data_IF_072705270564
#
_entry.id   IF_072705270564
#
_cell.length_a   1.000
_cell.length_b   1.000
_cell.length_c   1.000
_cell.angle_alpha   90.00
_cell.angle_beta   90.00
_cell.angle_gamma   90.00
#
_symmetry.space_group_name_H-M   'P 1'
#
loop_
_entity.id
_entity.type
_entity.pdbx_description
1 polymer ?
#
# COMPACT_ATOMS: atom_id res chain seq x y z
N UNK A 1 -9.27 7.03 -27.76
CA UNK A 1 -7.44 8.22 -27.43
C UNK A 1 -8.64 8.83 -26.15
N UNK A 2 -7.62 8.83 -24.95
CA UNK A 2 -8.32 9.37 -23.55
C UNK A 2 -7.49 10.44 -23.75
N UNK A 3 -8.49 11.66 -24.23
CA UNK A 3 -7.70 13.21 -23.77
C UNK A 3 -8.90 14.11 -23.05
N UNK A 4 -8.02 14.42 -21.74
CA UNK A 4 -9.02 15.21 -20.83
C UNK A 4 -8.00 16.14 -20.01
N UNK A 5 -8.48 17.29 -20.16
CA UNK A 5 -7.91 18.16 -19.51
C UNK A 5 -9.05 19.01 -18.55
N UNK A 6 -7.94 19.20 -17.30
CA UNK A 6 -8.76 19.87 -16.01
C UNK A 6 -7.98 20.98 -15.54
N UNK A 7 -9.30 21.91 -15.83
CA UNK A 7 -9.05 23.56 -15.61
C UNK A 7 -9.27 23.56 -13.90
N UNK A 8 -9.25 25.21 -14.07
CA UNK A 8 -9.20 25.91 -12.68
C UNK A 8 -9.27 25.19 -11.53
N UNK A 9 -8.06 24.22 -11.54
CA UNK A 9 -7.31 23.57 -10.26
C UNK A 9 -6.62 24.31 -9.55
N UNK A 10 -6.43 23.79 -8.02
CA UNK A 10 -5.86 24.07 -7.24
C UNK A 10 -4.75 23.07 -7.03
N UNK A 11 -3.42 23.05 -7.99
CA UNK A 11 -2.75 21.59 -7.91
C UNK A 11 -1.86 21.63 -6.83
N UNK A 12 -1.81 20.67 -5.99
CA UNK A 12 -0.85 20.34 -5.08
C UNK A 12 0.01 18.79 -5.43
N UNK A 13 0.94 19.07 -5.40
CA UNK A 13 1.65 17.24 -5.97
C UNK A 13 3.48 17.98 -4.96
N UNK A 14 3.60 16.82 -4.45
CA UNK A 14 5.25 16.67 -4.17
C UNK A 14 5.82 16.63 -5.56
N UNK A 15 7.14 16.63 -5.79
CA UNK A 15 7.82 16.69 -7.19
C UNK A 15 8.91 15.14 -6.63
N UNK A 16 8.94 14.91 -8.07
CA UNK A 16 10.45 13.98 -8.56
C UNK A 16 10.11 12.29 -8.64
N UNK A 17 11.02 11.50 -8.66
CA UNK A 17 10.91 10.38 -9.14
C UNK A 17 11.26 9.15 -8.11
N UNK A 18 11.82 9.65 -6.83
CA UNK A 18 11.56 8.96 -5.71
C UNK A 18 11.26 9.19 -4.55
N UNK A 19 11.41 8.29 -3.29
CA UNK A 19 10.54 8.57 -2.12
C UNK A 19 11.66 10.38 -1.45
N UNK A 20 10.44 10.94 -1.03
CA UNK A 20 11.18 11.96 -0.35
C UNK A 20 11.17 11.49 1.54
N UNK A 21 12.51 12.27 1.94
CA UNK A 21 12.76 12.19 3.24
C UNK A 21 12.48 13.00 3.97
N UNK A 22 12.21 13.05 5.16
CA UNK A 22 12.55 13.64 6.59
C UNK A 22 11.72 15.23 6.45
N UNK A 23 11.94 15.94 6.61
CA UNK A 23 11.22 17.43 6.62
C UNK A 23 11.19 18.02 5.30
N UNK A 24 11.08 17.50 4.31
CA UNK A 24 11.46 17.78 3.08
C UNK A 24 9.56 17.22 2.44
N UNK A 25 9.57 16.19 3.02
CA UNK A 25 7.96 15.36 3.33
C UNK A 25 6.86 16.67 3.33
N UNK A 26 6.74 17.36 4.02
CA UNK A 26 6.09 18.96 4.08
C UNK A 26 5.86 19.54 3.06
N UNK A 27 6.63 19.86 1.96
CA UNK A 27 6.82 20.46 0.99
C UNK A 27 5.74 20.03 -0.20
N UNK A 28 4.90 20.25 -0.39
CA UNK A 28 3.66 20.34 -1.88
C UNK A 28 4.18 21.79 -2.46
N UNK A 29 4.83 20.85 -4.22
CA UNK A 29 4.66 22.24 -4.67
C UNK A 29 3.23 22.91 -5.38
N UNK A 30 2.58 24.01 -5.48
CA UNK A 30 1.09 24.48 -5.47
C UNK A 30 1.68 25.08 -6.90
N UNK A 31 0.13 25.11 -7.74
CA UNK A 31 -0.41 25.70 -8.88
C UNK A 31 -1.66 26.43 -8.21
N UNK A 32 -1.55 27.42 -7.42
CA UNK A 32 -3.31 28.09 -7.16
C UNK A 32 -4.70 28.08 -7.96
N UNK A 33 -4.16 28.24 -9.74
CA UNK A 33 -5.19 27.98 -10.43
C UNK A 33 -4.85 27.46 -12.12
N UNK A 34 -4.88 26.19 -11.82
CA UNK A 34 -3.54 25.48 -13.27
C UNK A 34 -4.60 25.21 -14.10
N UNK A 35 -3.84 24.38 -14.85
CA UNK A 35 -4.58 23.13 -16.03
C UNK A 35 -3.90 21.99 -15.96
N UNK A 36 -4.57 20.85 -15.79
CA UNK A 36 -3.50 19.13 -16.30
C UNK A 36 -4.28 18.77 -17.40
N UNK A 37 -3.59 18.66 -18.31
CA UNK A 37 -3.38 18.16 -19.86
C UNK A 37 -3.25 16.08 -19.66
N UNK A 38 -3.98 15.61 -20.15
CA UNK A 38 -3.62 14.04 -20.07
C UNK A 38 -4.05 13.56 -21.40
N UNK A 39 -3.24 12.79 -22.02
CA UNK A 39 -3.18 12.45 -23.28
C UNK A 39 -2.64 11.06 -23.36
N UNK A 40 -3.53 10.09 -23.91
CA UNK A 40 -3.72 8.89 -24.10
C UNK A 40 -3.04 8.10 -22.51
N UNK A 41 -3.70 8.45 -21.23
CA UNK A 41 -3.05 8.11 -19.80
C UNK A 41 -2.03 8.85 -18.80
N UNK A 42 -1.35 9.82 -20.21
CA UNK A 42 0.02 10.33 -19.50
C UNK A 42 -0.49 11.96 -19.53
N UNK A 43 0.29 12.40 -18.86
CA UNK A 43 0.31 14.00 -17.89
C UNK A 43 1.15 14.47 -19.43
N UNK A 44 0.54 15.37 -19.81
CA UNK A 44 1.31 16.16 -21.20
C UNK A 44 1.41 18.12 -20.67
N UNK A 45 0.89 18.17 -19.56
CA UNK A 45 1.00 19.64 -19.73
C UNK A 45 0.63 19.50 -18.05
N UNK A 46 1.25 20.44 -17.58
CA UNK A 46 0.57 20.73 -15.84
C UNK A 46 1.34 22.10 -15.77
N UNK A 47 0.88 23.35 -15.37
CA UNK A 47 0.88 24.68 -15.41
C UNK A 47 -0.21 25.64 -14.94
N UNK A 48 -0.04 26.86 -15.06
CA UNK A 48 -1.27 27.86 -14.98
C UNK A 48 -2.40 27.52 -16.14
N UNK A 49 -3.31 28.27 -15.67
CA UNK A 49 -4.77 28.04 -16.68
C UNK A 49 -4.23 28.67 -18.32
N UNK A 50 -4.57 27.98 -19.44
CA UNK A 50 -4.33 28.34 -20.68
C UNK A 50 -5.50 29.11 -21.16
N UNK A 51 -5.10 29.82 -21.97
CA UNK A 51 -6.17 31.19 -22.45
C UNK A 51 -7.02 30.32 -23.67
N UNK A 52 -6.64 29.43 -23.93
CA UNK A 52 -7.42 28.54 -24.94
C UNK A 52 -7.00 27.40 -24.95
N UNK A 53 -8.10 25.95 -25.43
CA UNK A 53 -7.87 24.57 -24.87
C UNK A 53 -8.03 24.06 -25.98
N UNK A 54 -7.30 22.94 -26.60
CA UNK A 54 -6.95 22.07 -27.66
C UNK A 54 -8.37 21.64 -27.88
N UNK A 55 -8.54 21.41 -29.10
CA UNK A 55 -9.99 20.39 -29.74
C UNK A 55 -9.73 19.44 -29.44
N UNK A 56 -10.75 18.47 -28.83
CA UNK A 56 -10.77 16.94 -29.08
C UNK A 56 -10.31 16.51 -27.55
N UNK A 57 -10.49 17.18 -26.67
CA UNK A 57 -10.45 16.66 -25.40
C UNK A 57 -11.81 16.90 -24.43
N UNK A 58 -12.02 15.82 -23.53
CA UNK A 58 -13.40 16.40 -22.43
C UNK A 58 -12.46 16.92 -21.47
N UNK A 59 -13.35 17.94 -21.27
CA UNK A 59 -13.39 18.97 -19.99
C UNK A 59 -13.45 18.89 -18.57
N UNK A 60 -12.97 18.62 -17.68
CA UNK A 60 -13.08 18.62 -16.06
C UNK A 60 -12.78 20.35 -15.71
N UNK A 61 -13.82 21.00 -15.11
CA UNK A 61 -13.85 22.03 -14.74
C UNK A 61 -13.49 21.95 -13.06
N UNK A 62 -12.30 22.08 -12.37
CA UNK A 62 -12.27 21.84 -11.04
C UNK A 62 -12.69 22.73 -10.19
N UNK A 63 -13.49 24.23 -10.87
CA UNK A 63 -14.00 25.00 -9.97
C UNK A 63 -13.70 25.66 -8.42
N UNK A 64 -12.12 25.37 -8.54
CA UNK A 64 -11.05 25.99 -7.23
C UNK A 64 -10.81 24.81 -6.62
N UNK A 65 -11.12 23.59 -6.78
CA UNK A 65 -10.80 22.83 -6.05
C UNK A 65 -9.36 21.83 -5.78
N UNK A 66 -8.75 21.48 -4.95
CA UNK A 66 -7.74 21.01 -4.71
C UNK A 66 -7.69 19.74 -5.35
N UNK A 67 -6.94 19.61 -6.47
CA UNK A 67 -6.41 18.41 -7.42
C UNK A 67 -4.81 17.71 -6.87
N UNK A 68 -4.89 16.72 -6.70
CA UNK A 68 -3.78 15.83 -6.03
C UNK A 68 -3.30 14.59 -6.89
N UNK A 69 -1.98 13.96 -6.90
CA UNK A 69 -1.99 12.59 -6.79
C UNK A 69 -2.75 11.73 -6.76
N UNK A 70 -3.01 10.65 -7.45
CA UNK A 70 -3.90 9.52 -7.12
C UNK A 70 -3.27 8.97 -5.80
N UNK A 71 -4.32 8.83 -5.18
CA UNK A 71 -3.69 8.18 -3.17
C UNK A 71 -3.21 6.66 -4.04
N UNK A 72 -1.86 6.27 -3.47
CA UNK A 72 -1.79 4.62 -3.58
C UNK A 72 -1.66 4.23 -1.85
N UNK A 73 -2.53 2.85 -1.98
CA UNK A 73 -2.55 2.09 -0.88
C UNK A 73 -1.24 1.01 -0.58
N UNK A 74 -0.04 1.21 -0.60
CA UNK A 74 1.30 0.61 -0.61
C UNK A 74 1.12 -0.79 0.20
N UNK A 75 0.42 -1.24 0.54
CA UNK A 75 0.08 -2.19 1.64
C UNK A 75 -1.29 -2.80 2.15
N UNK A 76 -1.94 -3.76 1.29
CA UNK A 76 -3.23 -4.98 1.36
C UNK A 76 -2.57 -5.86 0.86
N UNK A 77 -3.64 -6.69 1.48
CA UNK A 77 -4.05 -8.41 1.03
C UNK A 77 -5.35 -8.61 0.76
N UNK A 78 -5.63 -7.94 0.11
CA UNK A 78 -6.55 -7.43 -0.55
C UNK A 78 -7.33 -9.24 -1.21
N UNK A 79 -7.02 -9.91 -1.58
CA UNK A 79 -7.44 -10.99 -2.47
C UNK A 79 -7.43 -12.37 -0.81
N UNK A 80 -8.64 -12.60 -0.58
CA UNK A 80 -8.59 -13.31 0.41
C UNK A 80 -10.03 -14.24 0.90
N UNK A 81 -10.49 -15.66 1.23
CA UNK A 81 -11.60 -15.85 0.93
C UNK A 81 -11.69 -15.73 2.94
N UNK A 82 -13.41 -15.45 2.85
CA UNK A 82 -14.14 -16.30 4.49
C UNK A 82 -13.59 -14.33 4.67
N UNK A 83 -14.00 -13.89 6.47
CA UNK A 83 -14.13 -13.12 6.66
C UNK A 83 -14.14 -13.28 8.96
N UNK A 84 -13.32 -12.86 9.94
CA UNK A 84 -13.25 -13.46 11.23
C UNK A 84 -14.06 -12.24 12.00
N UNK A 85 -15.38 -11.96 12.06
CA UNK A 85 -16.31 -11.05 12.47
C UNK A 85 -16.11 -11.27 14.10
N UNK A 86 -16.22 -12.53 14.21
CA UNK A 86 -16.36 -12.96 15.34
C UNK A 86 -15.39 -13.45 16.24
N UNK A 87 -13.70 -13.26 16.00
CA UNK A 87 -12.55 -12.82 16.42
C UNK A 87 -12.63 -11.87 16.79
N UNK A 88 -13.48 -10.70 16.15
CA UNK A 88 -12.90 -9.25 16.24
C UNK A 88 -13.80 -8.83 17.55
N UNK A 89 -15.13 -9.51 17.91
CA UNK A 89 -15.57 -9.51 18.62
C UNK A 89 -15.35 -9.91 20.20
N UNK A 90 -14.10 -10.97 20.32
CA UNK A 90 -13.76 -11.66 21.04
C UNK A 90 -12.64 -10.96 21.45
N UNK A 91 -11.75 -10.41 20.70
CA UNK A 91 -10.81 -9.68 20.90
C UNK A 91 -11.08 -8.39 20.97
N UNK A 92 -12.40 -7.60 20.84
CA UNK A 92 -12.89 -6.62 22.16
C UNK A 92 -13.40 -7.07 23.65
N UNK A 93 -13.98 -7.73 23.38
CA UNK A 93 -14.07 -8.82 24.82
C UNK A 93 -12.71 -8.62 26.12
N UNK A 94 -11.90 -8.58 25.07
CA UNK A 94 -10.52 -9.00 25.82
C UNK A 94 -9.80 -10.23 26.00
N UNK A 95 -9.89 -11.02 24.78
CA UNK A 95 -9.68 -12.47 24.62
C UNK A 95 -8.51 -12.21 24.41
N UNK A 96 -7.47 -13.05 24.38
CA UNK A 96 -6.04 -13.30 24.27
C UNK A 96 -5.99 -13.65 22.84
N UNK A 97 -4.68 -13.24 21.85
CA UNK A 97 -4.41 -14.04 20.75
C UNK A 97 -4.16 -15.32 21.04
N UNK A 98 -3.77 -16.21 22.12
CA UNK A 98 -3.73 -17.42 22.27
C UNK A 98 -4.84 -18.03 22.64
N UNK A 99 -5.84 -17.25 23.37
CA UNK A 99 -7.48 -17.71 23.57
C UNK A 99 -8.29 -18.47 21.91
N UNK A 100 -8.13 -16.99 21.14
CA UNK A 100 -8.62 -17.11 19.48
C UNK A 100 -8.18 -17.81 19.27
N UNK A 101 -6.75 -18.26 18.62
CA UNK A 101 -6.50 -19.49 18.13
C UNK A 101 -6.84 -20.72 18.65
N UNK A 102 -6.80 -20.96 20.16
CA UNK A 102 -6.81 -22.59 20.92
C UNK A 102 -8.50 -22.55 20.26
N UNK A 103 -9.66 -21.57 19.51
CA UNK A 103 -10.51 -21.84 19.05
C UNK A 103 -11.03 -22.08 17.80
N UNK A 104 -9.62 -22.16 17.16
CA UNK A 104 -9.21 -22.40 15.87
C UNK A 104 -9.45 -21.38 14.96
N UNK A 105 -9.01 -20.06 15.67
CA UNK A 105 -9.16 -18.84 14.69
C UNK A 105 -7.91 -18.38 13.98
N UNK A 106 -7.16 -17.19 14.25
CA UNK A 106 -6.52 -16.19 13.69
C UNK A 106 -6.20 -16.63 12.30
N UNK A 107 -4.79 -16.61 11.64
CA UNK A 107 -4.12 -16.92 10.43
C UNK A 107 -4.62 -18.20 9.67
N UNK A 108 -4.78 -19.21 10.31
CA UNK A 108 -5.42 -20.27 9.11
C UNK A 108 -6.49 -20.47 9.68
N UNK A 109 -7.43 -19.66 10.14
CA UNK A 109 -8.92 -19.47 9.50
C UNK A 109 -8.87 -19.03 8.00
N UNK A 110 -8.57 -17.86 7.42
CA UNK A 110 -8.78 -17.06 6.81
C UNK A 110 -7.31 -17.74 5.45
N UNK A 111 -6.59 -18.84 6.12
CA UNK A 111 -5.77 -19.66 4.53
C UNK A 111 -6.64 -21.10 4.55
N UNK A 112 -7.46 -21.41 5.32
CA UNK A 112 -8.35 -22.77 5.12
C UNK A 112 -9.69 -21.93 4.30
N UNK A 113 -10.30 -20.57 4.56
CA UNK A 113 -11.37 -19.92 4.02
C UNK A 113 -10.46 -19.85 2.11
N UNK A 114 -8.99 -19.29 2.30
CA UNK A 114 -8.99 -18.94 1.18
C UNK A 114 -8.68 -19.96 0.21
N UNK A 115 -8.26 -21.06 0.96
CA UNK A 115 -7.87 -22.53 -0.07
C UNK A 115 -9.32 -22.59 -0.78
N UNK A 116 -10.18 -22.64 0.36
CA UNK A 116 -11.79 -23.50 -0.16
C UNK A 116 -12.28 -22.58 -1.18
N UNK A 117 -11.89 -21.22 -1.40
CA UNK A 117 -12.71 -19.90 -2.07
C UNK A 117 -11.57 -20.74 -3.46
N UNK A 118 -13.17 -20.12 -4.64
CA UNK A 118 -12.70 -20.21 -6.25
C UNK A 118 -12.15 -19.37 -6.33
N UNK A 119 -11.59 -19.32 -7.47
CA UNK A 119 -10.67 -18.14 -8.12
C UNK A 119 -11.65 -16.99 -8.45
N UNK A 120 -12.66 -17.33 -9.16
CA UNK A 120 -13.92 -16.43 -9.95
C UNK A 120 -14.06 -15.58 -8.41
N UNK A 121 -14.51 -16.07 -7.01
CA UNK A 121 -15.25 -15.65 -6.11
C UNK A 121 -14.13 -14.62 -5.35
N UNK A 122 -12.76 -15.07 -5.16
CA UNK A 122 -11.56 -14.41 -4.64
C UNK A 122 -11.65 -12.77 -5.53
N UNK A 123 -11.28 -13.27 -6.68
CA UNK A 123 -11.60 -11.82 -8.16
C UNK A 123 -12.88 -11.11 -7.98
N UNK A 124 -13.89 -11.45 -7.67
CA UNK A 124 -14.83 -10.37 -7.53
C UNK A 124 -14.84 -10.23 -5.96
N UNK A 125 -14.40 -10.27 -5.04
CA UNK A 125 -14.24 -9.74 -3.60
C UNK A 125 -13.27 -8.90 -3.68
N UNK A 126 -12.51 -9.03 -4.29
CA UNK A 126 -10.97 -7.97 -4.83
C UNK A 126 -11.40 -6.85 -5.55
N UNK A 127 -12.39 -7.10 -6.29
CA UNK A 127 -12.61 -6.06 -7.46
C UNK A 127 -13.90 -5.39 -6.75
N UNK A 128 -14.52 -5.73 -5.70
CA UNK A 128 -15.25 -4.70 -4.99
C UNK A 128 -14.52 -3.93 -3.73
N UNK A 129 -13.42 -4.60 -3.31
CA UNK A 129 -13.01 -3.54 -2.55
C UNK A 129 -11.84 -2.74 -3.04
N UNK A 130 -11.64 -3.01 -4.31
CA UNK A 130 -11.24 -1.81 -5.53
C UNK A 130 -12.07 -0.51 -5.55
N UNK A 131 -13.43 -1.40 -6.00
CA UNK A 131 -14.37 -0.09 -5.99
C UNK A 131 -15.02 1.03 -5.05
N UNK A 132 -14.76 0.12 -3.67
CA UNK A 132 -14.94 0.74 -2.66
C UNK A 132 -13.85 1.75 -2.80
N UNK A 133 -12.92 1.63 -2.85
CA UNK A 133 -10.86 2.16 -2.08
C UNK A 133 -11.06 3.06 -3.47
N UNK A 134 -11.09 3.10 -4.66
CA UNK A 134 -11.23 4.01 -5.62
C UNK A 134 -12.12 5.13 -5.47
N UNK A 135 -13.31 5.06 -4.89
CA UNK A 135 -14.18 6.08 -4.72
C UNK A 135 -13.32 7.06 -3.56
N UNK A 136 -12.54 6.35 -2.87
CA UNK A 136 -11.90 7.69 -1.98
C UNK A 136 -10.73 7.84 -2.60
N UNK A 137 -9.98 7.64 -3.70
CA UNK A 137 -9.31 8.51 -4.27
C UNK A 137 -8.45 7.41 -4.54
N UNK A 138 -7.51 6.07 -4.38
CA UNK A 138 -6.48 5.23 -4.92
C UNK A 138 -7.24 4.64 -6.35
N UNK A 139 -6.05 5.35 -6.65
CA UNK A 139 -5.77 4.58 -8.09
C UNK A 139 -4.80 3.35 -8.26
N UNK A 140 -3.39 3.14 -7.54
CA UNK A 140 -2.94 2.08 -7.23
C UNK A 140 -3.19 1.38 -5.95
N UNK A 141 -2.99 -0.27 -6.01
CA UNK A 141 -2.93 -0.63 -4.20
C UNK A 141 -1.73 -1.69 -4.83
N UNK A 142 -0.96 -1.86 -3.78
CA UNK A 142 -0.38 -3.21 -3.67
C UNK A 142 -1.19 -4.54 -2.91
N UNK A 143 -1.23 -5.71 -3.53
CA UNK A 143 -1.74 -6.54 -3.33
C UNK A 143 -0.87 -7.11 -3.05
N UNK A 144 -0.51 -8.32 -2.25
CA UNK A 144 0.05 -9.25 -1.11
C UNK A 144 -0.72 -10.47 -1.32
N UNK A 145 -0.10 -11.66 -1.50
CA UNK A 145 -0.57 -12.96 -1.40
C UNK A 145 -0.49 -13.53 0.32
N UNK A 146 -0.11 -15.00 0.47
CA UNK A 146 0.58 -15.14 1.99
C UNK A 146 -0.99 -15.85 2.60
N UNK A 147 -2.52 -16.06 2.19
CA UNK A 147 -3.27 -16.93 2.88
C UNK A 147 -3.60 -18.25 1.85
N UNK A 148 -2.63 -18.35 1.29
CA UNK A 148 -2.60 -20.24 0.85
C UNK A 148 -1.53 -20.67 1.81
N UNK A 149 -0.57 -20.64 2.24
CA UNK A 149 0.81 -21.33 2.36
C UNK A 149 1.29 -22.74 1.90
N UNK A 150 0.48 -22.51 0.76
CA UNK A 150 1.04 -23.62 0.16
C UNK A 150 1.28 -23.03 -1.53
N UNK A 151 1.69 -24.38 -2.31
CA UNK A 151 1.54 -23.84 -3.69
C UNK A 151 1.18 -23.44 -4.89
N UNK A 152 -0.60 -24.33 -4.46
CA UNK A 152 -1.70 -23.70 -5.49
C UNK A 152 -2.56 -22.52 -4.85
N UNK A 153 -2.44 -22.51 -3.77
CA UNK A 153 -3.61 -21.31 -3.08
C UNK A 153 -2.99 -20.10 -3.43
N UNK A 154 -1.64 -19.81 -3.13
CA UNK A 154 -0.53 -19.10 -3.42
C UNK A 154 -0.35 -18.20 -4.31
N UNK A 155 -0.43 -19.37 -5.78
CA UNK A 155 -0.11 -19.11 -7.10
C UNK A 155 -1.61 -18.27 -7.57
N UNK A 156 -2.67 -19.17 -7.39
CA UNK A 156 -4.15 -18.56 -6.81
C UNK A 156 -4.57 -17.25 -6.50
N UNK A 157 -3.89 -16.76 -5.60
CA UNK A 157 -4.31 -15.24 -5.07
C UNK A 157 -3.51 -14.43 -6.33
N UNK A 158 -2.05 -14.69 -6.85
CA UNK A 158 -1.54 -14.01 -7.89
C UNK A 158 -2.33 -13.70 -8.90
N UNK A 159 -2.75 -15.39 -9.44
CA UNK A 159 -3.21 -15.02 -10.64
C UNK A 159 -4.44 -14.17 -10.77
N UNK A 160 -5.58 -14.46 -9.07
CA UNK A 160 -6.55 -13.26 -9.62
C UNK A 160 -5.81 -11.96 -9.27
N UNK A 161 -4.38 -11.62 -9.15
CA UNK A 161 -4.30 -10.43 -9.23
C UNK A 161 -3.77 -9.97 -10.34
N UNK A 162 -3.54 -10.59 -11.10
CA UNK A 162 -2.35 -10.90 -12.57
C UNK A 162 -4.25 -10.53 -13.63
N UNK A 163 -5.25 -11.36 -13.43
CA UNK A 163 -6.36 -11.27 -13.92
C UNK A 163 -7.09 -9.70 -14.01
N UNK A 164 -6.99 -9.49 -13.08
CA UNK A 164 -7.54 -7.96 -12.91
C UNK A 164 -7.06 -7.25 -13.49
N UNK A 165 -5.17 -6.92 -13.60
CA UNK A 165 -4.51 -6.33 -14.37
C UNK A 165 -4.98 -6.10 -15.47
N UNK A 166 -4.89 -7.59 -15.99
CA UNK A 166 -5.07 -7.78 -17.24
C UNK A 166 -6.62 -7.01 -18.10
N UNK A 167 -7.71 -6.90 -17.17
CA UNK A 167 -8.27 -6.37 -17.34
C UNK A 167 -8.36 -4.84 -17.84
N UNK A 168 -8.67 -4.65 -19.36
CA UNK A 168 -8.76 -3.31 -19.57
C UNK A 168 -9.06 -2.20 -19.47
N UNK A 169 -10.77 -2.61 -18.66
CA UNK A 169 -11.51 -1.65 -17.54
C UNK A 169 -11.04 -1.68 -16.36
N UNK A 170 -9.66 -2.12 -15.79
CA UNK A 170 -9.67 -2.18 -14.42
C UNK A 170 -9.76 -0.91 -13.51
N UNK A 171 -9.90 -0.38 -12.88
CA UNK A 171 -10.42 1.43 -12.23
C UNK A 171 -9.00 1.64 -11.55
N UNK A 172 -8.03 0.45 -10.82
CA UNK A 172 -7.05 0.70 -10.06
C UNK A 172 -5.88 -0.23 -10.68
N UNK A 173 -4.49 0.13 -10.61
CA UNK A 173 -3.58 -0.71 -10.77
C UNK A 173 -3.19 -1.53 -9.72
N UNK A 174 -2.88 -3.09 -9.67
CA UNK A 174 -2.23 -4.01 -9.07
C UNK A 174 -1.03 -4.19 -8.64
N UNK A 175 -0.06 -3.63 -7.91
CA UNK A 175 1.18 -3.95 -7.84
C UNK A 175 1.64 -5.08 -6.60
N UNK A 176 2.26 -6.35 -7.58
CA UNK A 176 1.60 -7.64 -6.96
C UNK A 176 2.69 -8.20 -6.17
N UNK A 177 2.61 -8.95 -4.60
CA UNK A 177 3.95 -8.90 -3.75
C UNK A 177 3.79 -10.53 -3.47
N UNK A 178 4.50 -11.50 -3.65
CA UNK A 178 4.46 -13.10 -3.24
C UNK A 178 4.95 -12.34 -1.67
N UNK A 179 3.84 -13.04 -0.72
CA UNK A 179 4.05 -13.45 0.18
C UNK A 179 4.09 -14.25 1.24
N UNK A 180 4.42 -15.74 0.38
CA UNK A 180 4.13 -16.89 0.52
C UNK A 180 4.97 -17.32 2.49
N UNK A 181 5.82 -16.62 2.81
CA UNK A 181 6.22 -16.17 4.12
C UNK A 181 5.21 -15.46 5.16
N UNK A 182 4.71 -16.06 5.04
CA UNK A 182 3.30 -14.57 5.90
C UNK A 182 3.19 -15.48 7.30
N UNK A 183 2.71 -17.15 7.13
CA UNK A 183 2.62 -17.42 8.78
C UNK A 183 3.74 -19.29 8.22
N UNK A 184 3.63 -19.92 8.97
CA UNK A 184 4.04 -21.18 9.37
C UNK A 184 3.58 -22.18 8.93
N UNK A 185 2.95 -22.86 7.81
CA UNK A 185 1.99 -23.38 7.17
C UNK A 185 1.82 -24.82 8.33
N UNK A 186 1.24 -24.96 8.51
CA UNK A 186 0.51 -26.73 9.90
C UNK A 186 1.25 -27.45 9.28
N UNK A 187 1.27 -27.87 7.85
CA UNK A 187 2.15 -29.11 7.82
C UNK A 187 3.70 -28.64 8.22
N UNK A 188 4.36 -27.51 8.04
CA UNK A 188 5.96 -27.28 8.24
C UNK A 188 6.02 -26.96 10.21
N UNK A 189 5.14 -26.76 10.43
CA UNK A 189 5.02 -26.61 12.11
C UNK A 189 6.60 -27.18 12.81
N UNK A 190 7.42 -26.47 13.65
CA UNK A 190 8.87 -27.21 13.96
C UNK A 190 9.87 -27.01 12.63
N UNK A 191 9.36 -26.69 11.17
CA UNK A 191 10.23 -27.27 10.45
C UNK A 191 10.63 -26.05 9.43
N UNK A 192 11.03 -24.84 10.08
CA UNK A 192 10.40 -23.33 9.67
C UNK A 192 11.22 -23.19 8.34
N UNK A 193 12.52 -23.67 8.83
CA UNK A 193 13.57 -23.44 7.86
C UNK A 193 13.61 -24.46 6.37
N UNK A 194 12.63 -25.96 6.33
CA UNK A 194 12.45 -26.61 5.18
C UNK A 194 11.54 -25.56 4.45
N UNK A 195 10.16 -24.72 5.43
CA UNK A 195 9.48 -24.08 4.58
C UNK A 195 10.38 -22.77 3.66
N UNK A 196 11.20 -22.24 4.56
CA UNK A 196 11.86 -21.16 4.19
C UNK A 196 12.56 -21.76 2.19
N UNK A 197 13.21 -22.82 2.56
CA UNK A 197 13.86 -23.44 1.75
C UNK A 197 13.18 -24.28 0.37
N UNK A 198 11.68 -24.69 0.75
CA UNK A 198 10.30 -24.40 -0.51
C UNK A 198 10.19 -23.41 -1.03
N UNK A 199 10.18 -22.41 0.02
CA UNK A 199 9.73 -21.35 -1.28
C UNK A 199 11.15 -20.51 -1.60
N UNK A 200 12.24 -20.88 -1.72
CA UNK A 200 13.34 -20.18 -2.24
C UNK A 200 13.50 -21.26 -3.78
N UNK A 201 13.53 -22.85 -3.25
CA UNK A 201 13.81 -23.45 -4.64
C UNK A 201 12.41 -23.69 -5.52
N UNK A 202 11.33 -23.87 -4.74
CA UNK A 202 10.55 -24.10 -5.90
C UNK A 202 8.79 -22.77 -6.00
N UNK A 203 9.35 -22.09 -5.05
CA UNK A 203 8.08 -20.84 -5.57
C UNK A 203 8.46 -19.63 -5.81
N UNK A 204 9.58 -19.42 -5.68
CA UNK A 204 10.41 -17.88 -6.29
C UNK A 204 10.55 -18.48 -7.26
N UNK A 205 11.19 -19.06 -7.91
CA UNK A 205 11.44 -19.61 -9.64
C UNK A 205 10.36 -19.26 -10.44
N UNK A 206 9.23 -20.70 -9.83
CA UNK A 206 8.18 -20.69 -10.75
C UNK A 206 6.80 -19.05 -10.81
N UNK A 207 7.09 -18.22 -9.37
CA UNK A 207 6.28 -17.20 -9.24
C UNK A 207 6.81 -16.26 -10.57
N UNK A 208 8.20 -16.48 -10.61
CA UNK A 208 8.88 -15.22 -11.39
C UNK A 208 8.65 -16.07 -12.95
N UNK A 209 9.17 -17.23 -13.17
CA UNK A 209 8.69 -17.96 -14.62
C UNK A 209 7.10 -17.58 -15.42
N UNK A 210 6.34 -17.48 -14.19
CA UNK A 210 4.70 -16.84 -14.34
C UNK A 210 4.69 -15.43 -14.81
N UNK A 211 5.94 -14.58 -14.09
CA UNK A 211 5.53 -12.96 -14.57
C UNK A 211 4.04 -12.77 -13.25
N UNK A 212 4.46 -13.26 -11.78
CA UNK A 212 3.03 -13.32 -10.70
C UNK A 212 3.38 -12.17 -10.31
N UNK A 213 4.60 -11.65 -9.74
CA UNK A 213 4.76 -10.42 -8.83
C UNK A 213 5.99 -10.26 -9.36
N UNK A 214 5.76 -8.60 -8.63
CA UNK A 214 7.19 -7.94 -8.75
C UNK A 214 7.51 -8.05 -7.74
N UNK A 215 7.25 -7.82 -6.08
CA UNK A 215 8.02 -8.16 -5.00
C UNK A 215 7.73 -9.75 -4.47
N UNK A 216 8.71 -9.58 -3.39
CA UNK A 216 8.86 -10.79 -2.65
C UNK A 216 8.54 -10.05 -1.05
N UNK A 217 8.03 -10.60 0.10
CA UNK A 217 7.90 -10.29 0.49
C UNK A 217 8.04 -11.22 2.37
N UNK A 218 8.31 -11.02 3.72
CA UNK A 218 8.49 -11.97 4.07
C UNK A 218 7.89 -11.74 6.04
N UNK A 219 6.92 -11.52 6.62
CA UNK A 219 6.95 -11.67 7.97
C UNK A 219 8.06 -11.69 9.15
N UNK A 220 8.34 -10.96 9.45
CA UNK A 220 9.65 -11.27 10.31
C UNK A 220 9.69 -10.54 11.63
N UNK A 221 9.00 -11.89 12.41
CA UNK A 221 8.56 -11.07 13.54
C UNK A 221 8.92 -12.55 14.60
N UNK A 222 8.99 -12.51 15.99
CA UNK A 222 9.11 -13.31 16.97
C UNK A 222 7.93 -14.28 17.17
N UNK A 223 8.31 -15.91 16.63
CA UNK A 223 7.58 -16.77 16.53
C UNK A 223 6.97 -16.87 15.68
N UNK A 224 7.21 -16.14 14.35
CA UNK A 224 6.67 -16.78 13.26
C UNK A 224 7.83 -16.78 12.40
N UNK A 225 8.90 -15.86 11.50
CA UNK A 225 10.04 -15.91 10.63
C UNK A 225 11.34 -15.11 10.80
N UNK A 226 12.23 -15.62 11.67
CA UNK A 226 13.71 -14.96 12.17
C UNK A 226 13.98 -14.22 11.21
N UNK A 227 15.37 -13.15 11.94
CA UNK A 227 15.99 -12.55 11.03
C UNK A 227 16.44 -12.97 9.72
N UNK A 228 17.27 -14.46 10.25
CA UNK A 228 17.77 -15.19 9.56
C UNK A 228 17.43 -15.73 8.51
N UNK A 229 16.40 -16.11 8.44
CA UNK A 229 14.81 -16.75 7.49
C UNK A 229 14.79 -15.54 6.74
N UNK A 230 14.78 -14.30 7.22
CA UNK A 230 13.98 -13.70 6.57
C UNK A 230 15.17 -13.01 5.67
N UNK A 231 16.22 -12.91 6.06
CA UNK A 231 17.66 -12.93 4.96
C UNK A 231 17.97 -13.58 3.88
N UNK A 232 17.75 -14.80 4.44
CA UNK A 232 17.65 -15.89 3.36
C UNK A 232 16.78 -15.57 2.70
N UNK A 233 15.68 -15.94 2.47
CA UNK A 233 14.14 -15.73 1.55
C UNK A 233 14.30 -14.23 0.79
N UNK A 234 14.74 -13.06 1.52
CA UNK A 234 14.98 -11.86 1.15
C UNK A 234 16.17 -11.82 -0.21
N UNK A 235 17.10 -12.31 0.19
CA UNK A 235 18.35 -12.31 -0.56
C UNK A 235 18.07 -13.27 -1.93
N UNK A 236 18.04 -14.13 -1.81
CA UNK A 236 17.46 -15.01 -2.74
C UNK A 236 16.34 -14.27 -3.82
N UNK A 237 15.48 -13.80 -3.33
CA UNK A 237 14.24 -13.21 -3.97
C UNK A 237 14.86 -12.24 -4.51
N UNK A 238 15.70 -11.42 -3.98
CA UNK A 238 16.34 -10.30 -4.68
C UNK A 238 17.46 -10.50 -5.86
N UNK A 239 18.00 -11.64 -5.50
CA UNK A 239 19.27 -12.06 -6.57
C UNK A 239 17.95 -12.75 -7.93
N UNK A 240 17.01 -13.20 -7.79
CA UNK A 240 15.92 -13.60 -8.84
C UNK A 240 15.58 -12.03 -9.58
N UNK A 241 15.55 -10.87 -9.25
CA UNK A 241 15.20 -9.49 -9.41
C UNK A 241 13.82 -9.53 -9.10
N UNK A 242 12.98 -9.86 -7.56
CA UNK A 242 12.32 -9.12 -7.14
C UNK A 242 12.98 -8.14 -6.45
N UNK A 243 11.32 -7.12 -6.26
CA UNK A 243 11.91 -5.84 -5.36
C UNK A 243 11.63 -6.69 -3.91
N UNK A 244 12.08 -6.21 -2.97
CA UNK A 244 12.17 -7.37 -1.79
C UNK A 244 11.30 -5.87 -0.33
N UNK A 245 10.35 -6.52 0.12
CA UNK A 245 9.88 -5.96 1.14
C UNK A 245 9.85 -6.81 2.43
N UNK A 246 9.50 -6.19 3.96
CA UNK A 246 9.45 -6.84 5.10
C UNK A 246 8.01 -6.14 5.98
N UNK A 247 7.76 -7.20 6.34
CA UNK A 247 7.03 -6.93 7.87
C UNK A 247 7.51 -6.99 8.72
N UNK A 248 7.84 -5.89 9.60
CA UNK A 248 8.86 -5.79 10.64
C UNK A 248 8.35 -4.89 11.64
N UNK A 249 8.32 -5.41 12.98
CA UNK A 249 9.12 -4.88 13.92
C UNK A 249 7.33 -4.49 13.95
N UNK A 250 6.24 -5.31 14.24
CA UNK A 250 4.86 -5.18 14.46
C UNK A 250 4.80 -5.80 15.81
N UNK A 251 5.13 -6.34 16.42
CA UNK A 251 4.75 -7.21 17.68
C UNK A 251 5.36 -6.67 18.83
N UNK A 252 6.66 -7.31 18.31
CA UNK A 252 8.23 -6.77 19.21
C UNK A 252 8.63 -5.75 18.17
N UNK A 253 10.20 -5.46 18.96
CA UNK A 253 11.37 -5.11 18.79
C UNK A 253 11.74 -6.52 18.25
N UNK A 254 12.33 -6.60 16.86
CA UNK A 254 12.97 -7.94 16.78
C UNK A 254 13.96 -7.71 15.67
N UNK A 255 14.57 -6.61 14.90
CA UNK A 255 15.30 -6.42 14.08
C UNK A 255 15.01 -6.83 12.81
N UNK A 256 13.78 -6.33 12.45
CA UNK A 256 13.22 -6.04 10.93
C UNK A 256 13.41 -5.07 10.20
N UNK A 257 13.11 -4.26 11.23
CA UNK A 257 13.68 -2.78 10.16
C UNK A 257 15.48 -2.53 9.97
N UNK A 258 16.06 -2.85 11.15
CA UNK A 258 17.84 -2.96 10.86
C UNK A 258 17.67 -4.02 9.50
N UNK A 259 17.02 -5.35 9.48
CA UNK A 259 17.25 -5.80 8.12
C UNK A 259 16.66 -5.55 6.71
N UNK A 260 15.82 -4.81 7.10
CA UNK A 260 15.46 -3.67 5.78
C UNK A 260 16.48 -2.65 5.35
N UNK A 261 16.97 -1.99 5.73
CA UNK A 261 18.45 -1.46 5.75
C UNK A 261 19.03 -2.20 5.20
N UNK A 262 19.64 -3.44 5.69
CA UNK A 262 20.33 -3.81 5.62
C UNK A 262 20.50 -4.36 3.92
N UNK A 263 19.38 -5.18 3.74
CA UNK A 263 18.85 -5.40 2.26
C UNK A 263 18.40 -4.60 1.44
N UNK A 264 18.31 -3.05 1.64
CA UNK A 264 18.30 -1.85 1.25
C UNK A 264 16.80 -2.44 0.51
N UNK A 265 15.90 -2.89 1.24
CA UNK A 265 14.27 -2.53 0.68
C UNK A 265 13.73 -1.89 0.36
N UNK A 266 12.86 -1.85 -0.37
CA UNK A 266 12.14 -0.41 -0.96
C UNK A 266 10.78 -0.46 0.07
N UNK A 267 10.44 -1.01 0.85
CA UNK A 267 9.84 -1.00 2.20
C UNK A 267 10.07 -1.57 3.28
N UNK A 268 9.96 -1.23 4.75
CA UNK A 268 9.59 -1.96 5.85
C UNK A 268 8.19 -1.70 6.45
N UNK A 269 7.29 -2.78 7.06
CA UNK A 269 6.09 -2.04 6.89
C UNK A 269 5.92 -2.57 8.16
N UNK A 270 4.73 -2.00 9.01
CA UNK A 270 4.22 -1.88 10.34
C UNK A 270 5.22 -0.69 11.40
N UNK A 271 6.13 -1.37 11.42
CA UNK A 271 7.15 -0.30 12.46
C UNK A 271 6.84 0.34 13.88
N UNK A 272 5.62 -0.89 14.39
CA UNK A 272 5.27 0.03 15.64
C UNK A 272 6.34 -0.05 16.95
N UNK A 273 7.13 -1.16 16.99
CA UNK A 273 8.11 -1.33 17.79
C UNK A 273 9.66 -1.48 17.27
N UNK A 274 9.84 -0.89 16.40
CA UNK A 274 11.12 -0.07 15.46
C UNK A 274 12.08 0.35 16.05
N UNK A 275 13.07 -0.15 16.47
CA UNK A 275 14.43 0.09 17.17
C UNK A 275 14.90 1.77 16.40
N UNK A 276 15.51 2.32 17.65
CA UNK A 276 16.32 3.80 17.21
C UNK A 276 17.48 3.00 16.12
N UNK A 277 17.92 2.24 15.91
CA UNK A 277 19.15 1.78 14.95
C UNK A 277 18.44 1.53 14.04
N UNK A 278 17.00 0.61 13.75
CA UNK A 278 16.13 -0.31 12.79
C UNK A 278 15.78 1.37 12.14
N UNK A 279 15.34 2.59 12.68
CA UNK A 279 15.39 3.76 12.08
C UNK A 279 15.84 4.39 11.12
N UNK A 280 17.20 4.16 12.57
CA UNK A 280 18.60 5.20 11.40
C UNK A 280 19.10 4.13 10.01
N UNK A 281 18.87 2.94 10.13
CA UNK A 281 19.18 2.49 8.78
C UNK A 281 18.38 2.49 7.86
N UNK A 282 16.87 2.69 8.13
CA UNK A 282 16.41 2.28 7.52
C UNK A 282 16.31 3.85 6.63
N UNK A 283 16.89 5.02 7.20
CA UNK A 283 16.83 6.44 7.17
C UNK A 283 17.89 6.49 6.08
N UNK A 284 19.19 5.87 6.31
CA UNK A 284 20.68 5.81 5.54
C UNK A 284 20.42 4.67 4.11
N UNK A 285 19.79 3.99 4.73
CA UNK A 285 19.66 3.12 3.54
C UNK A 285 18.39 3.51 2.15
N UNK A 286 17.77 4.47 2.54
CA UNK A 286 16.36 5.09 1.54
C UNK A 286 15.24 3.82 1.53
N UNK A 287 15.00 2.95 2.60
CA UNK A 287 13.82 2.15 2.71
C UNK A 287 13.09 2.99 3.33
N UNK A 288 11.77 2.84 2.67
CA UNK A 288 10.64 3.23 2.88
C UNK A 288 9.81 3.22 4.06
N UNK A 289 9.35 3.99 5.22
CA UNK A 289 9.01 3.66 6.38
C UNK A 289 7.45 3.07 5.57
N UNK A 290 6.58 2.46 5.43
CA UNK A 290 5.14 2.22 5.47
C UNK A 290 4.51 1.68 6.84
N UNK A 291 3.82 2.83 7.42
CA UNK A 291 2.89 2.93 8.54
C UNK A 291 1.27 2.79 8.26
N UNK A 292 0.97 1.88 9.22
CA UNK A 292 -0.05 1.57 9.20
C UNK A 292 -1.60 1.08 10.31
N UNK A 293 -1.68 2.92 10.27
CA UNK A 293 -2.55 3.51 11.35
C UNK A 293 -4.08 2.33 11.73
N UNK A 294 -4.58 2.30 10.44
CA UNK A 294 -5.77 1.40 10.84
C UNK A 294 -5.53 0.02 11.96
N UNK A 295 -4.19 -0.41 11.26
CA UNK A 295 -4.40 -1.51 12.21
C UNK A 295 -3.98 -1.50 13.62
N UNK A 296 -2.83 -0.79 13.85
CA UNK A 296 -2.96 -0.08 15.09
C UNK A 296 -4.48 0.62 15.97
N UNK A 297 -4.64 1.02 15.08
CA UNK A 297 -6.45 1.71 16.06
C UNK A 297 -7.30 0.28 15.95
N UNK A 298 -7.22 -0.53 15.30
CA UNK A 298 -8.24 -1.53 14.91
C UNK A 298 -7.65 -2.86 16.08
N UNK A 299 -6.75 -2.85 16.45
CA UNK A 299 -5.66 -3.78 17.20
C UNK A 299 -5.54 -3.20 18.57
N UNK A 300 -5.94 -1.52 18.74
CA UNK A 300 -5.65 -0.99 20.09
C UNK A 300 -4.51 -1.13 20.48
N UNK A 301 -3.48 -0.91 19.68
CA UNK A 301 -2.02 -1.42 19.49
C UNK A 301 -1.13 0.78 19.52
N UNK A 302 -0.18 0.98 20.37
CA UNK A 302 0.64 2.14 19.90
C UNK A 302 0.92 1.96 18.64
N UNK A 303 0.46 3.68 18.19
CA UNK A 303 0.89 3.65 16.93
C UNK A 303 2.88 3.61 16.47
N UNK A 304 2.83 3.25 15.31
CA UNK A 304 4.18 3.61 15.04
C UNK A 304 5.30 4.80 15.08
N UNK A 305 5.91 5.60 15.33
CA UNK A 305 6.90 6.65 15.98
C UNK A 305 7.07 7.59 14.97
N UNK A 306 5.94 7.81 13.90
CA UNK A 306 5.89 8.38 12.41
C UNK A 306 6.62 9.64 12.35
N UNK A 307 6.18 10.62 13.34
CA UNK A 307 6.73 12.08 13.72
C UNK A 307 8.00 11.44 13.34
N UNK A 308 8.91 11.22 14.83
CA UNK A 308 10.04 10.93 15.43
C UNK A 308 11.07 9.88 13.86
N UNK A 309 10.24 9.34 13.09
CA UNK A 309 10.88 8.60 11.91
C UNK A 309 11.04 9.68 10.87
N UNK A 310 10.06 10.52 10.87
CA UNK A 310 9.95 11.70 9.36
C UNK A 310 11.80 12.80 10.26
N UNK A 311 11.37 12.93 11.21
CA UNK A 311 12.36 13.91 11.93
C UNK A 311 13.89 13.14 11.97
N UNK A 312 13.99 12.22 12.25
CA UNK A 312 15.43 11.36 11.38
C UNK A 312 15.55 11.21 10.73
N UNK A 313 15.01 11.31 9.26
CA UNK A 313 15.20 11.55 7.60
C UNK A 313 14.68 10.23 7.27
N UNK A 314 13.77 9.31 7.75
CA UNK A 314 12.92 8.20 7.16
C UNK A 314 12.10 9.25 6.28
N UNK A 315 11.91 8.73 4.85
CA UNK A 315 10.53 8.47 4.11
C UNK A 315 9.34 7.78 4.62
N UNK A 316 8.31 8.35 4.91
CA UNK A 316 7.26 7.74 5.72
C UNK A 316 6.26 7.35 4.17
N UNK A 317 6.10 6.45 4.42
CA UNK A 317 4.70 6.19 3.20
C UNK A 317 3.30 6.00 4.42
N UNK A 318 2.74 5.89 4.28
CA UNK A 318 0.47 5.25 4.69
C UNK A 318 0.08 4.24 3.95
N UNK A 319 -0.27 3.57 4.37
CA UNK A 319 -1.36 2.19 3.54
C UNK A 319 -2.45 1.93 4.87
N UNK A 320 -3.27 1.02 4.09
CA UNK A 320 -4.60 0.48 5.15
C UNK A 320 -4.58 -1.02 5.88
N UNK A 321 -3.17 -1.44 5.63
CA UNK A 321 -3.55 -3.17 5.78
C UNK A 321 -4.84 -3.79 5.37
N UNK A 322 -5.39 -3.49 4.53
CA UNK A 322 -6.74 -4.02 4.26
C UNK A 322 -6.77 -5.38 4.64
N UNK A 323 -7.18 -6.22 5.18
CA UNK A 323 -6.65 -7.55 5.75
C UNK A 323 -7.95 -8.58 6.39
N UNK A 324 -8.46 -9.62 6.05
CA UNK A 324 -9.38 -9.58 7.08
C UNK A 324 -9.40 -10.19 8.86
N UNK A 325 -7.76 -10.04 9.35
CA UNK A 325 -7.64 -9.95 10.42
C UNK A 325 -7.62 -9.26 11.01
N UNK A 326 -6.78 -8.42 10.84
CA UNK A 326 -6.53 -7.42 12.07
C UNK A 326 -7.00 -6.33 11.37
N UNK A 327 -7.47 -5.59 10.37
CA UNK A 327 -7.83 -5.09 9.72
C UNK A 327 -8.61 -4.52 8.71
N UNK A 328 -9.99 -5.58 9.02
CA UNK A 328 -10.83 -5.11 7.62
C UNK A 328 -11.37 -3.77 6.99
N UNK A 329 -10.58 -3.09 6.62
CA UNK A 329 -10.86 -1.43 6.12
C UNK A 329 -10.12 -1.28 5.24
N UNK A 330 -10.52 -0.48 4.21
CA UNK A 330 -9.65 0.40 3.23
C UNK A 330 -9.89 1.70 3.31
N UNK A 331 -10.46 2.15 4.46
CA UNK A 331 -11.07 3.90 4.84
C UNK A 331 -9.54 4.89 4.62
N UNK A 332 -9.27 5.06 3.57
CA UNK A 332 -8.55 6.61 3.00
C UNK A 332 -8.48 7.53 4.23
N UNK A 333 -9.98 7.82 4.35
CA UNK A 333 -10.02 9.32 4.96
C UNK A 333 -9.67 8.95 6.67
N UNK A 334 -10.03 7.44 6.99
CA UNK A 334 -9.41 7.34 8.16
C UNK A 334 -8.30 7.18 8.57
N UNK A 335 -7.35 6.65 7.39
CA UNK A 335 -5.65 6.45 7.42
C UNK A 335 -5.58 8.14 7.69
N UNK A 336 -5.43 9.03 6.87
CA UNK A 336 -5.36 10.26 6.81
C UNK A 336 -5.38 10.95 8.65
N UNK A 337 -7.06 10.93 9.01
CA UNK A 337 -7.42 11.06 10.48
C UNK A 337 -6.26 10.73 10.96
N UNK A 338 -6.00 9.26 11.20
CA UNK A 338 -5.19 8.44 12.34
C UNK A 338 -3.36 9.07 11.93
N UNK A 339 -3.13 9.20 10.84
CA UNK A 339 -1.83 9.64 10.97
C UNK A 339 -1.56 11.20 10.80
N UNK A 340 -2.30 12.09 10.97
CA UNK A 340 -2.03 13.59 11.37
C UNK A 340 -2.54 13.58 12.87
N UNK A 341 -3.81 12.52 13.70
CA UNK A 341 -4.22 13.20 15.18
C UNK A 341 -2.74 12.50 15.75
N UNK A 342 -2.79 11.05 15.35
CA UNK A 342 -2.32 10.46 16.02
C UNK A 342 -0.67 10.22 16.01
N UNK A 343 0.02 10.09 14.68
CA UNK A 343 1.20 9.75 14.14
C UNK A 343 1.90 11.16 14.64
N UNK A 344 1.34 12.53 14.44
CA UNK A 344 1.72 13.91 13.90
C UNK A 344 1.89 14.10 13.26
N UNK A 345 1.98 13.71 11.90
CA UNK A 345 2.22 13.81 10.67
C UNK A 345 1.39 15.50 10.40
N UNK A 346 2.04 16.22 9.63
CA UNK A 346 1.46 17.34 8.63
C UNK A 346 0.63 16.98 7.65
N UNK A 347 -0.61 17.61 7.06
CA UNK A 347 -1.37 16.96 6.44
C UNK A 347 -0.77 17.08 4.63
N UNK A 348 0.49 17.97 4.69
CA UNK A 348 1.34 17.94 3.32
C UNK A 348 2.26 16.84 3.26
N UNK A 349 2.72 16.53 4.82
CA UNK A 349 3.46 15.00 4.80
C UNK A 349 2.47 13.64 4.84
N UNK A 350 1.39 13.93 5.21
CA UNK A 350 0.08 12.65 4.74
C UNK A 350 0.29 12.46 3.53
N UNK A 351 -0.33 14.02 2.64
CA UNK A 351 -0.15 13.50 0.93
C UNK A 351 0.95 12.93 0.50
N UNK A 352 2.14 13.45 0.53
CA UNK A 352 3.36 12.91 0.27
C UNK A 352 3.56 11.05 0.50
N UNK A 353 2.89 10.92 1.79
CA UNK A 353 3.15 9.66 2.56
C UNK A 353 2.01 8.97 1.23
N UNK A 354 0.96 9.32 0.82
CA UNK A 354 -0.34 8.33 0.41
C UNK A 354 -0.12 8.55 -0.70
N UNK A 355 1.05 9.11 -1.54
CA UNK A 355 0.99 9.63 -3.21
C UNK A 355 2.64 9.34 -3.44
N UNK A 356 3.66 10.49 -3.65
CA UNK A 356 4.98 9.57 -3.72
C UNK A 356 5.56 8.72 -3.09
N UNK A 357 5.28 9.17 -1.79
CA UNK A 357 6.24 7.64 -0.63
C UNK A 357 5.71 6.42 -1.14
N UNK A 358 4.48 6.31 -1.41
CA UNK A 358 3.58 5.46 -1.60
C UNK A 358 4.01 4.34 -2.98
N UNK A 359 4.18 4.93 -3.81
CA UNK A 359 4.50 4.84 -5.30
C UNK A 359 6.10 4.13 -5.14
N UNK A 360 6.67 5.18 -4.69
CA UNK A 360 8.21 4.85 -3.73
C UNK A 360 8.53 3.27 -3.00
N UNK A 361 7.29 2.94 -1.96
CA UNK A 361 7.55 1.49 -1.75
C UNK A 361 7.20 0.76 -2.31
N UNK A 362 6.09 0.79 -3.46
CA UNK A 362 6.25 -0.30 -4.48
C UNK A 362 7.36 -0.68 -6.09
N UNK A 363 8.34 0.83 -5.85
CA UNK A 363 8.93 0.92 -6.97
C UNK A 363 8.22 1.34 -8.33
N UNK A 364 7.32 2.73 -7.99
CA UNK A 364 6.98 3.24 -9.03
C UNK A 364 6.73 4.61 -9.23
N UNK A 365 7.59 4.66 -7.96
CA UNK A 365 7.78 6.72 -7.94
C UNK A 365 8.16 7.73 -9.26
N UNK A 366 8.76 6.64 -10.28
CA UNK A 366 8.57 7.08 -11.81
C UNK A 366 7.81 7.26 -12.52
N UNK A 367 6.86 6.70 -12.44
CA UNK A 367 5.59 6.80 -13.12
C UNK A 367 4.62 7.36 -12.77
N UNK A 368 4.19 7.29 -11.26
CA UNK A 368 2.80 7.52 -10.91
C UNK A 368 3.30 8.75 -9.02
N UNK A 369 2.65 8.88 -8.41
CA UNK A 369 2.25 10.19 -7.23
C UNK A 369 3.32 11.16 -7.64
N UNK A 370 3.15 11.74 -7.97
CA UNK A 370 3.40 13.28 -8.39
C UNK A 370 2.27 13.55 -9.87
N UNK A 371 2.10 14.69 -10.03
CA UNK A 371 1.50 15.71 -11.16
C UNK A 371 2.80 16.10 -11.94
N UNK A 372 3.25 15.58 -12.72
CA UNK A 372 4.36 15.93 -13.63
C UNK A 372 4.60 15.33 -14.60
N UNK A 373 4.91 16.23 -15.78
CA UNK A 373 5.05 15.50 -16.89
C UNK A 373 5.52 14.63 -17.72
N UNK A 374 5.07 13.58 -17.97
CA UNK A 374 5.19 12.22 -17.98
C UNK A 374 4.75 11.40 -17.24
N UNK A 375 4.38 11.84 -16.37
CA UNK A 375 3.73 10.60 -15.32
C UNK A 375 2.34 9.96 -15.43
N UNK A 376 1.81 9.36 -14.87
CA UNK A 376 0.29 8.71 -15.36
C UNK A 376 -0.35 9.82 -14.93
N UNK A 377 -1.67 10.23 -15.92
CA UNK A 377 -2.98 10.77 -15.32
C UNK A 377 -4.13 10.03 -14.17
N UNK A 378 -3.13 9.72 -13.01
CA UNK A 378 -3.85 9.35 -11.88
C UNK A 378 -3.99 10.50 -10.90
N UNK A 379 -5.04 10.69 -10.96
CA UNK A 379 -5.43 12.32 -9.97
C UNK A 379 -6.44 12.10 -9.42
N UNK A 380 -6.88 12.96 -8.11
CA UNK A 380 -7.83 13.47 -6.75
C UNK A 380 -8.35 14.27 -7.32
N UNK A 381 -9.64 14.72 -7.33
CA UNK A 381 -10.31 16.00 -7.07
C UNK A 381 -10.99 15.66 -5.25
N UNK A 382 -10.62 17.20 -4.67
CA UNK A 382 -11.18 17.24 -3.52
C UNK A 382 -12.57 17.80 -3.64
N UNK A 383 -13.57 17.43 -2.54
CA UNK A 383 -14.46 18.03 -3.14
C UNK A 383 -14.69 19.47 -1.59
N UNK A 384 -13.13 20.13 -1.50
CA UNK A 384 -13.22 21.25 -0.97
C UNK A 384 -11.75 22.04 -2.17
N UNK A 385 -11.71 22.88 -1.37
CA UNK A 385 -10.27 24.31 -2.17
C UNK A 385 -9.18 24.12 -1.00
N UNK A 386 -9.32 23.71 -0.17
CA UNK A 386 -8.35 23.23 0.93
C UNK A 386 -7.66 22.03 1.31
N UNK A 387 -6.67 21.37 1.46
CA UNK A 387 -6.14 19.77 1.46
C UNK A 387 -6.05 19.22 3.01
N UNK A 388 -6.18 20.75 3.72
CA UNK A 388 -6.97 20.19 5.32
C UNK A 388 -8.43 19.32 5.45
N UNK A 389 -8.83 19.20 4.75
CA UNK A 389 -10.53 18.61 4.32
C UNK A 389 -9.75 16.99 5.35
N UNK A 390 -8.86 16.46 4.12
CA UNK A 390 -8.47 15.36 4.17
C UNK A 390 -8.47 15.00 5.67
N UNK A 391 -7.65 15.23 7.00
CA UNK A 391 -7.65 14.46 8.17
C UNK A 391 -9.13 15.11 9.04
N UNK A 392 -9.87 16.30 8.80
CA UNK A 392 -10.65 17.16 9.54
C UNK A 392 -11.88 16.30 9.03
N UNK A 393 -12.12 15.14 7.97
CA UNK A 393 -13.60 15.16 7.59
C UNK A 393 -13.24 13.51 7.93
N UNK A 394 -12.97 13.08 9.58
CA UNK A 394 -12.11 12.00 10.12
C UNK A 394 -13.46 11.07 10.06
N UNK A 395 -13.13 10.17 8.98
CA UNK A 395 -13.87 8.84 8.49
C UNK A 395 -14.98 9.33 7.48
N UNK A 396 -14.92 10.55 7.23
CA UNK A 396 -15.92 10.70 5.73
C UNK A 396 -15.19 10.89 4.44
N UNK A 397 -15.92 10.53 3.52
CA UNK A 397 -15.29 11.15 2.06
C UNK A 397 -15.09 12.19 1.43
N UNK A 398 -13.71 12.63 1.58
CA UNK A 398 -13.93 14.28 0.62
C UNK A 398 -13.26 14.04 -0.65
N UNK A 399 -13.21 13.17 -1.38
CA UNK A 399 -13.17 12.91 -2.96
C UNK A 399 -14.49 13.01 -3.52
N UNK A 400 -14.04 13.99 -4.56
CA UNK A 400 -15.29 14.41 -5.59
C UNK A 400 -15.02 13.51 -6.71
N UNK A 401 -13.97 13.57 -7.24
CA UNK A 401 -13.81 12.60 -7.96
C UNK A 401 -12.01 11.45 -8.46
N UNK A 402 -12.31 10.68 -8.71
CA UNK A 402 -10.90 9.93 -9.28
C UNK A 402 -10.71 9.48 -10.37
N UNK A 403 -9.66 9.93 -11.13
CA UNK A 403 -9.19 10.27 -12.39
C UNK A 403 -8.09 9.09 -12.16
N UNK A 404 -8.12 8.07 -13.37
CA UNK A 404 -7.39 6.92 -13.54
C UNK A 404 -6.82 6.96 -15.59
N UNK A 405 -5.42 7.06 -15.34
CA UNK A 405 -5.40 7.49 -16.30
C UNK A 405 -6.21 8.62 -17.47
N UNK A 406 -6.55 9.50 -17.21
CA UNK A 406 -7.09 10.38 -17.63
C UNK A 406 -8.73 9.96 -17.47
N UNK A 407 -8.88 9.28 -17.30
CA UNK A 407 -10.43 8.63 -17.64
C UNK A 407 -11.20 8.83 -15.76
N UNK A 408 -11.95 9.21 -15.68
CA UNK A 408 -12.91 9.45 -14.83
C UNK A 408 -13.57 8.19 -14.24
N UNK A 409 -13.25 7.52 -13.15
CA UNK A 409 -13.75 6.48 -12.65
C UNK A 409 -14.23 6.05 -11.62
N UNK A 410 -14.76 7.97 -11.10
CA UNK A 410 -15.39 7.89 -9.53
C UNK A 410 -15.77 10.10 -9.76
#
# INVERSE_FOLDING_TARGET
MNHLIIINARILTPLGTSAIQGKAMGTLFEIPNGTIEVTDGIITYVGENRSSLPEGYSVFDAEGRVVLPGFIDSHTHLVFGGYRPEEFIWRMKGDSYMSIMERGGGIINTVRATRETSLDDLKAKAEWYIDVMSRMGITTVEGKSGYGLDKGTELKQLEVMKAINEDPNRKVDISTTFLGAHAVPTEYKGREDAYIDFLIDQMLPLVKEKGLAEHCDIFCEKGVFTVEQSRRLLQAAKERGFGVKIHADEIVSFGGAELAGELQALSADHLLHASDTGIQAMAENHVVATLLPLTAFTLREPYARGREMIDRGCAVALATDLNPGSCCSGSIPLTFALACIYMNLSVEEAITAMTLNGAAAIGRADHIGSIEVGKQGDLVVLDADTPAILPYYTGMNAVRSTIKRGKIIY
#
